data_IF_728313325134
#
_entry.id   IF_728313325134
#
_cell.length_a   1.000
_cell.length_b   1.000
_cell.length_c   1.000
_cell.angle_alpha   90.00
_cell.angle_beta   90.00
_cell.angle_gamma   90.00
#
_symmetry.space_group_name_H-M   'P 1'
#
loop_
_entity.id
_entity.type
_entity.pdbx_description
1 polymer ?
#
# COMPACT_ATOMS: atom_id res chain seq x y z
N UNK A 1 11.27 7.20 -41.84
CA UNK A 1 11.67 6.89 -40.35
C UNK A 1 10.62 7.53 -39.59
N UNK A 2 9.77 6.85 -39.06
CA UNK A 2 8.49 7.39 -37.93
C UNK A 2 8.82 7.21 -36.95
N UNK A 3 9.41 8.33 -35.75
CA UNK A 3 9.08 8.39 -34.53
C UNK A 3 7.71 8.26 -33.80
N UNK A 4 7.31 7.34 -33.56
CA UNK A 4 6.18 7.38 -32.87
C UNK A 4 6.39 8.30 -31.36
N UNK A 5 5.74 9.65 -31.52
CA UNK A 5 5.77 10.44 -29.75
C UNK A 5 4.56 9.63 -28.67
N UNK A 6 6.09 9.13 -28.62
CA UNK A 6 5.21 8.47 -26.79
C UNK A 6 4.67 9.92 -26.29
N UNK A 7 3.26 9.89 -26.33
CA UNK A 7 2.92 10.95 -25.26
C UNK A 7 3.31 10.29 -24.02
N UNK A 8 3.94 11.46 -23.22
CA UNK A 8 3.74 11.10 -21.75
C UNK A 8 3.19 10.49 -20.73
N UNK A 9 2.59 9.52 -19.87
CA UNK A 9 1.72 9.15 -19.46
C UNK A 9 1.32 10.43 -18.62
N UNK A 10 0.36 10.44 -18.62
CA UNK A 10 -0.52 11.66 -17.00
C UNK A 10 -0.16 10.88 -16.14
N UNK A 11 1.23 11.66 -15.56
CA UNK A 11 1.86 11.44 -13.99
C UNK A 11 0.67 11.88 -12.80
N UNK A 12 0.05 10.75 -12.40
CA UNK A 12 -0.62 11.10 -11.15
C UNK A 12 -0.03 11.02 -9.70
N UNK A 13 -0.33 11.48 -8.79
CA UNK A 13 -0.33 11.66 -7.28
C UNK A 13 -0.97 10.61 -6.72
N UNK A 14 -1.57 10.10 -7.16
CA UNK A 14 -2.87 8.80 -6.35
C UNK A 14 -3.19 8.12 -7.25
N UNK A 15 -3.48 6.71 -6.84
CA UNK A 15 -4.09 5.38 -7.03
C UNK A 15 -4.83 5.26 -6.20
N UNK A 16 -5.98 4.53 -6.94
CA UNK A 16 -7.02 3.42 -5.97
C UNK A 16 -7.00 2.19 -6.08
N UNK A 17 -7.23 1.28 -5.14
CA UNK A 17 -7.10 -0.20 -4.62
C UNK A 17 -8.14 -0.63 -4.14
N UNK A 18 -9.22 -1.50 -4.76
CA UNK A 18 -9.91 -2.06 -4.15
C UNK A 18 -9.97 -3.84 -3.94
N UNK A 19 -10.34 -3.76 -2.24
CA UNK A 19 -10.31 -5.21 -1.79
C UNK A 19 -11.78 -5.39 -2.19
N UNK A 20 -11.80 -6.46 -2.58
CA UNK A 20 -13.50 -6.89 -2.87
C UNK A 20 -13.90 -8.05 -1.25
N UNK A 21 -14.96 -8.44 -1.27
CA UNK A 21 -15.30 -9.01 -0.32
C UNK A 21 -14.63 -8.99 1.13
N UNK A 22 -14.54 -7.39 1.49
CA UNK A 22 -13.37 -7.58 2.97
C UNK A 22 -13.71 -7.95 3.60
N UNK A 23 -15.26 -8.40 4.05
CA UNK A 23 -16.01 -9.20 5.73
C UNK A 23 -14.99 -10.45 5.57
N UNK A 24 -15.63 -11.19 3.96
CA UNK A 24 -14.67 -12.60 3.95
C UNK A 24 -13.36 -12.93 3.86
N UNK A 25 -12.46 -11.73 3.90
CA UNK A 25 -10.86 -11.38 4.00
C UNK A 25 -10.88 -11.40 5.61
N UNK A 26 -11.28 -10.49 6.07
CA UNK A 26 -11.05 -10.32 7.35
C UNK A 26 -11.27 -11.82 8.44
N UNK A 27 -12.92 -12.86 7.76
CA UNK A 27 -12.50 -13.57 8.55
C UNK A 27 -11.79 -14.88 8.11
N UNK A 28 -11.61 -15.15 7.02
CA UNK A 28 -11.01 -16.17 6.25
C UNK A 28 -9.32 -16.06 5.80
N UNK A 29 -9.08 -15.06 6.03
CA UNK A 29 -7.28 -15.13 5.15
C UNK A 29 -6.69 -15.48 6.08
N UNK A 30 -5.89 -15.69 5.61
CA UNK A 30 -4.43 -16.57 6.50
C UNK A 30 -3.83 -15.07 6.77
N UNK A 31 -3.14 -15.34 8.51
CA UNK A 31 -2.75 -13.87 9.13
C UNK A 31 -1.22 -13.56 8.16
N UNK A 32 -0.73 -12.36 8.20
CA UNK A 32 0.53 -12.28 7.21
C UNK A 32 0.32 -12.59 5.93
N UNK A 33 -0.60 -13.02 5.54
CA UNK A 33 -0.84 -12.92 3.88
C UNK A 33 -1.41 -11.69 3.23
N UNK A 34 -0.99 -11.07 2.45
CA UNK A 34 -1.07 -9.92 1.84
C UNK A 34 -2.03 -10.35 0.35
N UNK A 35 -3.19 -9.59 0.17
CA UNK A 35 -3.58 -8.98 -0.59
C UNK A 35 -2.94 -7.59 -1.45
N UNK A 36 -2.99 -8.29 -2.65
CA UNK A 36 -2.02 -7.32 -3.86
C UNK A 36 -2.59 -6.40 -4.18
N UNK A 37 -2.50 -5.01 -4.61
CA UNK A 37 -2.24 -4.64 -5.45
C UNK A 37 -2.15 -4.69 -6.57
N UNK A 38 -2.42 -4.63 -8.22
CA UNK A 38 -1.49 -3.81 -9.35
C UNK A 38 -0.43 -2.98 -8.91
N UNK A 39 0.52 -3.59 -9.77
CA UNK A 39 1.94 -2.34 -9.44
C UNK A 39 2.22 -1.20 -11.19
N UNK A 40 1.39 0.30 -10.54
CA UNK A 40 1.46 1.37 -11.01
C UNK A 40 2.65 1.89 -11.09
N UNK A 41 2.93 2.35 -12.38
CA UNK A 41 4.15 2.98 -13.11
C UNK A 41 3.88 4.32 -13.65
N UNK A 42 2.91 4.48 -12.78
CA UNK A 42 2.59 6.17 -13.53
C UNK A 42 2.21 7.06 -12.63
N UNK A 43 3.07 6.97 -11.32
CA UNK A 43 3.25 7.82 -9.82
C UNK A 43 3.96 8.33 -9.93
N UNK A 44 3.73 9.72 -10.18
CA UNK A 44 5.01 11.27 -10.14
C UNK A 44 6.03 10.78 -8.76
N UNK A 45 7.37 11.02 -9.62
CA UNK A 45 8.16 10.90 -8.53
C UNK A 45 8.94 9.41 -8.27
N UNK A 46 7.71 8.73 -8.60
CA UNK A 46 8.36 6.85 -8.42
C UNK A 46 8.28 6.13 -9.77
N UNK A 47 8.91 5.60 -9.97
CA UNK A 47 9.63 4.20 -11.01
C UNK A 47 8.19 3.02 -11.03
N UNK A 48 7.98 2.51 -9.75
CA UNK A 48 6.92 1.91 -9.61
C UNK A 48 5.98 2.27 -8.29
N UNK A 49 5.19 1.81 -7.67
CA UNK A 49 4.37 1.75 -6.54
C UNK A 49 3.68 0.16 -6.78
N UNK A 50 3.21 -0.39 -5.75
CA UNK A 50 1.97 -1.10 -4.83
C UNK A 50 1.94 -2.08 -3.90
N UNK A 51 0.65 -1.86 -3.12
CA UNK A 51 0.29 -1.86 -1.76
C UNK A 51 0.13 -3.50 -1.80
N UNK A 52 1.04 -3.57 -0.77
CA UNK A 52 0.29 -4.92 0.01
C UNK A 52 -0.48 -4.62 1.24
N UNK A 53 -1.95 -5.16 1.23
CA UNK A 53 -3.17 -5.08 2.33
C UNK A 53 -3.29 -6.28 3.17
N UNK A 54 -2.94 -6.19 3.98
CA UNK A 54 -3.07 -7.57 5.10
C UNK A 54 -4.44 -7.51 6.03
N UNK A 55 -5.55 -8.42 5.36
CA UNK A 55 -6.59 -7.77 6.13
C UNK A 55 -6.62 -8.73 7.52
N UNK A 56 -5.84 -9.50 7.73
CA UNK A 56 -5.71 -9.46 8.92
C UNK A 56 -4.22 -9.42 10.10
N UNK A 57 -3.92 -8.22 9.55
CA UNK A 57 -2.35 -7.77 9.88
C UNK A 57 -1.02 -8.10 9.51
N UNK A 58 -0.42 -8.09 9.43
CA UNK A 58 1.20 -9.14 9.48
C UNK A 58 1.36 -9.45 10.32
N UNK A 59 2.37 -9.91 10.69
CA UNK A 59 3.12 -11.04 11.79
C UNK A 59 3.55 -10.08 13.28
N UNK A 60 3.78 -8.52 12.80
CA UNK A 60 4.19 -7.62 14.08
C UNK A 60 2.61 -6.96 14.22
N UNK A 61 1.45 -7.13 13.78
CA UNK A 61 0.19 -6.47 13.44
C UNK A 61 -0.67 -7.04 15.12
N UNK A 62 -0.76 -6.01 15.67
CA UNK A 62 -2.23 -6.28 17.02
C UNK A 62 -2.79 -7.09 16.46
N UNK A 63 -3.30 -8.12 17.18
CA UNK A 63 -4.13 -8.67 17.26
C UNK A 63 -5.69 -7.84 16.87
N UNK A 64 -6.51 -7.93 15.78
CA UNK A 64 -7.81 -7.09 15.50
C UNK A 64 -7.28 -5.75 14.69
N UNK A 65 -6.39 -5.75 13.98
CA UNK A 65 -5.63 -4.91 12.83
C UNK A 65 -5.29 -5.14 11.91
N UNK A 66 -5.47 -4.41 10.80
CA UNK A 66 -5.11 -4.58 9.80
C UNK A 66 -4.11 -4.06 9.18
N UNK A 67 -2.70 -4.75 8.44
CA UNK A 67 -1.96 -3.55 7.82
C UNK A 67 -1.71 -3.22 6.38
N UNK A 68 -0.63 -2.23 5.83
CA UNK A 68 -0.78 -2.43 4.33
C UNK A 68 0.73 -2.07 4.44
N UNK A 69 1.76 -2.70 3.00
CA UNK A 69 2.63 -2.00 2.70
C UNK A 69 3.17 -1.75 1.73
N UNK A 70 3.63 -0.75 1.48
CA UNK A 70 3.73 0.19 0.54
C UNK A 70 5.38 -0.21 -0.59
N UNK A 71 5.06 -1.05 -1.66
CA UNK A 71 6.67 -1.07 -2.09
C UNK A 71 6.66 0.03 -3.06
N UNK A 72 8.19 0.43 -3.00
CA UNK A 72 8.73 1.58 -3.82
C UNK A 72 10.17 0.92 -4.35
N UNK A 73 10.73 2.03 -4.85
CA UNK A 73 12.08 1.52 -5.74
C UNK A 73 12.87 1.48 -4.37
N UNK A 74 13.75 1.30 -4.40
CA UNK A 74 14.95 1.34 -3.31
C UNK A 74 15.99 3.00 -3.13
N UNK A 75 15.37 3.63 -2.00
CA UNK A 75 16.52 4.60 -1.59
C UNK A 75 15.48 6.41 -1.88
N UNK A 76 13.96 5.32 -1.80
CA UNK A 76 12.89 6.55 -1.52
C UNK A 76 12.61 6.92 -0.34
N UNK A 77 12.80 8.31 -0.63
CA UNK A 77 11.49 8.85 0.50
C UNK A 77 10.83 9.40 0.36
N UNK A 78 9.42 8.97 0.40
CA UNK A 78 8.18 9.33 0.41
C UNK A 78 7.09 10.09 1.72
N UNK A 79 6.36 11.01 1.37
CA UNK A 79 5.43 11.69 2.12
C UNK A 79 3.81 10.57 1.41
N UNK A 80 3.25 10.36 2.40
CA UNK A 80 2.41 9.56 1.45
C UNK A 80 0.92 9.60 2.49
N UNK A 81 -0.11 9.58 2.45
CA UNK A 81 -1.41 9.29 3.28
C UNK A 81 -2.27 8.04 2.41
N UNK A 82 -2.75 7.23 3.17
CA UNK A 82 -4.15 5.97 3.00
C UNK A 82 -5.73 6.68 2.87
N UNK A 83 -6.04 6.74 2.11
CA UNK A 83 -8.24 6.96 2.16
C UNK A 83 -8.47 5.59 1.99
N UNK A 84 -9.55 5.30 3.49
CA UNK A 84 -10.48 4.59 3.38
C UNK A 84 -11.81 5.02 3.48
N UNK A 85 -12.84 4.50 2.65
CA UNK A 85 -13.90 5.63 2.21
C UNK A 85 -13.97 7.12 2.92
N UNK A 86 -14.38 7.37 4.11
CA UNK A 86 -14.41 8.75 4.32
C UNK A 86 -13.10 9.10 5.28
N UNK A 87 -12.24 8.12 5.68
CA UNK A 87 -11.41 8.50 7.15
C UNK A 87 -10.22 8.62 5.96
N UNK A 88 -9.06 9.48 6.61
CA UNK A 88 -7.77 9.43 6.12
C UNK A 88 -6.82 9.47 6.80
N UNK A 89 -5.94 8.25 6.97
CA UNK A 89 -4.74 7.95 7.31
C UNK A 89 -3.32 8.52 7.13
N UNK A 90 -2.77 9.20 8.29
CA UNK A 90 -1.40 9.80 7.82
C UNK A 90 -1.40 11.40 7.40
N UNK A 91 -0.59 11.89 7.30
CA UNK A 91 0.63 11.32 6.03
C UNK A 91 1.15 11.16 7.01
N UNK A 92 2.49 10.20 6.93
CA UNK A 92 3.23 9.46 7.04
C UNK A 92 4.56 10.15 6.41
N UNK A 93 5.95 10.01 6.64
CA UNK A 93 7.00 10.07 6.15
C UNK A 93 7.81 8.44 6.13
N UNK A 94 8.25 8.31 5.43
CA UNK A 94 9.20 7.24 5.14
C UNK A 94 10.43 7.04 4.16
N UNK A 95 11.39 6.65 4.87
CA UNK A 95 12.58 6.05 4.07
C UNK A 95 12.65 4.79 3.87
N UNK A 96 12.43 4.42 2.47
CA UNK A 96 12.79 2.79 2.01
C UNK A 96 14.16 2.76 1.61
N UNK A 97 14.59 2.08 2.50
CA UNK A 97 16.18 1.63 2.01
C UNK A 97 16.40 0.15 2.39
N UNK A 98 16.79 -0.65 1.20
CA UNK A 98 16.77 -2.28 1.61
C UNK A 98 17.45 -2.62 2.04
N UNK A 99 18.59 -1.77 2.67
CA UNK A 99 19.76 -2.33 3.47
C UNK A 99 19.16 -2.28 5.01
N UNK A 100 18.13 -1.92 5.20
CA UNK A 100 17.39 -1.37 7.04
C UNK A 100 16.75 -2.94 6.82
N UNK A 101 17.01 -3.62 7.75
CA UNK A 101 16.26 -4.97 8.31
C UNK A 101 14.83 -4.78 8.16
N UNK A 102 14.07 -3.54 8.95
CA UNK A 102 12.95 -3.39 9.51
C UNK A 102 11.90 -2.96 7.98
N UNK A 103 13.11 -2.39 6.71
CA UNK A 103 12.41 -2.39 5.98
C UNK A 103 12.54 -3.37 4.35
N UNK A 104 13.27 -4.58 4.75
CA UNK A 104 13.45 -5.29 4.06
C UNK A 104 11.52 -6.13 3.18
N UNK A 105 12.04 -5.47 1.73
CA UNK A 105 10.63 -5.88 0.98
C UNK A 105 9.19 -4.72 1.32
N UNK A 106 9.54 -3.68 1.74
CA UNK A 106 8.60 -2.43 1.65
C UNK A 106 8.41 -1.75 2.73
N UNK A 107 7.46 -0.20 2.50
CA UNK A 107 7.61 0.38 3.67
C UNK A 107 6.14 -0.07 4.68
N UNK A 108 6.49 -0.69 5.42
CA UNK A 108 5.07 -1.21 6.69
C UNK A 108 4.58 -0.14 7.49
N UNK A 109 3.21 -0.49 7.28
CA UNK A 109 2.40 0.24 8.50
C UNK A 109 1.57 -0.78 9.22
N UNK A 110 2.33 -1.80 10.05
CA UNK A 110 1.65 -2.84 10.57
C UNK A 110 0.21 -2.69 11.32
N UNK A 111 0.27 -1.54 12.13
CA UNK A 111 -1.10 -1.01 12.98
C UNK A 111 -1.67 -0.17 12.08
N UNK A 112 -2.38 -0.49 10.95
CA UNK A 112 -2.82 0.58 9.72
C UNK A 112 -4.25 1.41 10.33
N UNK A 113 -5.71 0.05 10.66
CA UNK A 113 -6.44 0.27 10.65
C UNK A 113 -7.23 -0.62 11.39
N UNK A 114 -8.07 -0.63 12.56
CA UNK A 114 -8.58 -1.77 12.93
C UNK A 114 -9.73 -2.18 12.26
N UNK A 115 -10.11 -3.88 12.23
CA UNK A 115 -10.54 -4.64 11.77
C UNK A 115 -12.11 -3.83 12.04
N UNK A 116 -13.02 -3.76 12.67
CA UNK A 116 -14.22 -2.86 13.16
C UNK A 116 -14.29 -1.39 12.63
N UNK A 117 -13.24 -0.93 11.97
CA UNK A 117 -13.28 0.51 11.35
C UNK A 117 -13.32 0.03 9.30
N UNK A 118 -13.27 -1.06 9.45
CA UNK A 118 -13.65 -1.27 7.88
C UNK A 118 -14.44 -1.76 7.50
N UNK A 119 -15.65 -2.72 8.44
CA UNK A 119 -16.64 -3.11 8.57
C UNK A 119 -18.04 -2.09 8.17
N UNK A 120 -17.53 -0.67 9.11
CA UNK A 120 -18.25 0.38 9.08
C UNK A 120 -18.15 1.28 8.04
N UNK A 121 -17.54 1.04 7.17
CA UNK A 121 -17.30 1.87 5.67
C UNK A 121 -18.21 1.21 4.54
#
# INVERSE_FOLDING_TARGET
SSFASVKPLEQRSRFTFTVPNISDKIERYQEGRPYLSEEVNDITGLEFAQVEFFPRGDITSRDGWCAIKLRVPNRTKIKWSVTIGRQQKGPRVDVFEESLWWCRYGLLWANFCPVSSLLSE
#
